data_IF_144984784281
#
_entry.id   IF_144984784281
#
_cell.length_a   1.000
_cell.length_b   1.000
_cell.length_c   1.000
_cell.angle_alpha   90.00
_cell.angle_beta   90.00
_cell.angle_gamma   90.00
#
_symmetry.space_group_name_H-M   'P 1'
#
loop_
_entity.id
_entity.type
_entity.pdbx_description
1 polymer ?
#
# COMPACT_ATOMS: atom_id res chain seq x y z
N UNK A 1 -5.85 8.65 -2.80
CA UNK A 1 -5.12 7.43 -3.17
C UNK A 1 -5.91 6.09 -3.02
N UNK A 2 -5.22 5.09 -3.66
CA UNK A 2 -6.27 3.60 -3.72
C UNK A 2 -6.12 3.06 -2.48
N UNK A 3 -7.21 2.74 -1.73
CA UNK A 3 -7.46 2.02 -0.78
C UNK A 3 -7.49 0.94 -0.47
N UNK A 4 -7.94 0.28 -1.94
CA UNK A 4 -7.77 -1.38 -2.00
C UNK A 4 -6.59 -2.02 -2.46
N UNK A 5 -6.62 -3.26 -2.26
CA UNK A 5 -5.16 -3.73 -2.72
C UNK A 5 -4.90 -3.25 -4.94
N UNK A 6 -6.01 -3.47 -5.33
CA UNK A 6 -6.47 -3.54 -6.74
C UNK A 6 -7.33 -2.21 -7.40
N UNK A 7 -7.64 -1.36 -7.97
CA UNK A 7 -8.45 -0.51 -7.88
C UNK A 7 -8.43 -0.55 -9.84
N UNK A 8 -9.78 -0.67 -10.37
CA UNK A 8 -10.26 -1.03 -11.96
C UNK A 8 -10.42 0.89 -12.19
N UNK A 9 -9.47 1.06 -13.00
CA UNK A 9 -9.98 2.41 -13.99
C UNK A 9 -10.95 2.17 -14.80
N UNK A 10 -11.81 3.05 -15.32
CA UNK A 10 -12.68 2.82 -16.26
C UNK A 10 -12.57 3.37 -17.57
N UNK A 11 -12.90 3.54 -18.74
CA UNK A 11 -13.26 4.30 -19.73
C UNK A 11 -14.52 5.04 -19.91
N UNK A 12 -15.69 4.67 -18.70
CA UNK A 12 -16.83 5.83 -18.62
C UNK A 12 -17.35 5.55 -17.32
N UNK A 13 -17.82 6.41 -16.30
CA UNK A 13 -18.42 6.22 -14.95
C UNK A 13 -19.32 5.17 -14.82
N UNK A 14 -18.97 4.08 -14.81
CA UNK A 14 -19.66 3.17 -15.13
C UNK A 14 -19.02 1.55 -14.81
N UNK A 15 -19.24 0.64 -13.85
CA UNK A 15 -18.34 -0.58 -13.66
C UNK A 15 -17.91 -1.74 -14.69
N UNK A 16 -19.33 -1.53 -15.69
CA UNK A 16 -19.63 -2.70 -16.36
C UNK A 16 -19.18 -1.56 -18.03
N UNK A 17 -18.32 -0.68 -17.45
CA UNK A 17 -17.53 -0.13 -19.03
C UNK A 17 -16.65 -0.87 -19.07
N UNK A 18 -15.47 -0.75 -20.40
CA UNK A 18 -14.34 -1.40 -20.53
C UNK A 18 -13.10 -0.75 -19.05
N UNK A 19 -12.55 -1.72 -18.61
CA UNK A 19 -11.48 -1.46 -17.92
C UNK A 19 -10.18 -1.63 -18.47
N UNK A 20 -9.52 -0.07 -18.55
CA UNK A 20 -8.60 0.39 -18.86
C UNK A 20 -7.41 0.00 -18.23
N UNK A 21 -7.32 0.44 -16.97
CA UNK A 21 -6.02 0.11 -16.47
C UNK A 21 -6.16 -0.64 -14.89
N UNK A 22 -5.32 -0.55 -14.02
CA UNK A 22 -5.40 -1.10 -12.61
C UNK A 22 -4.30 -0.56 -12.20
N UNK A 23 -4.92 0.10 -11.08
CA UNK A 23 -3.96 0.93 -10.07
C UNK A 23 -4.02 0.09 -8.74
N UNK A 24 -2.64 0.08 -8.15
CA UNK A 24 -2.23 -0.52 -7.04
C UNK A 24 -2.71 -0.28 -5.50
N UNK A 25 -2.71 -0.77 -4.68
CA UNK A 25 -2.89 0.01 -3.15
C UNK A 25 -1.84 0.93 -3.38
N UNK A 26 -2.15 2.34 -2.69
CA UNK A 26 -1.38 3.53 -1.97
C UNK A 26 -0.95 4.47 -3.67
N UNK A 27 -1.41 4.08 -4.58
CA UNK A 27 -1.19 4.69 -5.82
C UNK A 27 -2.22 6.31 -5.39
N UNK A 28 -1.21 7.19 -6.10
CA UNK A 28 -1.91 8.35 -5.55
C UNK A 28 -2.39 8.95 -7.08
N UNK A 29 -3.73 9.31 -6.89
CA UNK A 29 -4.41 9.50 -8.25
C UNK A 29 -5.35 11.05 -7.95
N UNK A 30 -5.24 12.26 -8.77
CA UNK A 30 -5.98 13.45 -8.91
C UNK A 30 -6.94 13.72 -9.79
N UNK A 31 -8.02 14.29 -9.13
CA UNK A 31 -9.17 14.18 -10.27
C UNK A 31 -10.14 15.67 -9.50
N UNK A 32 -10.83 15.83 -10.49
CA UNK A 32 -11.96 17.02 -10.04
C UNK A 32 -13.27 16.81 -10.34
N UNK A 33 -13.93 16.14 -11.12
CA UNK A 33 -15.03 15.60 -11.53
C UNK A 33 -15.45 14.07 -10.83
N UNK A 34 -16.82 14.66 -10.20
CA UNK A 34 -17.22 13.50 -9.58
C UNK A 34 -18.56 13.37 -9.78
N UNK A 35 -18.47 11.98 -10.78
CA UNK A 35 -19.84 11.80 -11.78
C UNK A 35 -20.34 10.25 -11.09
N UNK A 36 -22.09 9.68 -10.97
CA UNK A 36 -22.14 8.24 -10.31
C UNK A 36 -21.19 7.38 -9.74
N UNK A 37 -20.84 8.52 -8.49
CA UNK A 37 -20.02 7.58 -8.14
C UNK A 37 -18.56 7.52 -7.98
N UNK A 38 -17.73 7.65 -9.31
CA UNK A 38 -17.01 7.58 -9.76
C UNK A 38 -15.75 9.32 -9.77
N UNK A 39 -14.25 9.05 -9.20
CA UNK A 39 -13.89 10.14 -9.84
C UNK A 39 -13.01 10.06 -10.94
N UNK A 40 -13.29 11.27 -11.89
CA UNK A 40 -12.54 11.14 -13.36
C UNK A 40 -10.83 11.58 -13.19
N UNK A 41 -10.00 11.19 -13.38
CA UNK A 41 -8.48 11.22 -13.76
C UNK A 41 -7.77 10.69 -15.27
N UNK A 42 -7.03 11.55 -15.08
CA UNK A 42 -6.08 11.57 -16.72
C UNK A 42 -6.33 9.63 -16.83
N UNK A 43 -6.04 9.00 -16.76
CA UNK A 43 -6.62 7.61 -16.60
C UNK A 43 -7.81 6.98 -17.04
N UNK A 44 -8.48 7.71 -16.69
CA UNK A 44 -10.01 7.48 -16.73
C UNK A 44 -11.32 7.80 -15.17
N UNK A 45 -11.97 6.74 -15.25
CA UNK A 45 -12.84 6.92 -14.15
C UNK A 45 -12.55 5.28 -13.48
N UNK A 46 -12.15 6.26 -12.10
CA UNK A 46 -12.52 5.09 -10.58
C UNK A 46 -13.15 5.06 -9.80
N UNK A 47 -14.07 4.11 -9.27
CA UNK A 47 -14.80 4.04 -8.23
C UNK A 47 -14.28 4.98 -7.26
N UNK A 48 -14.93 5.87 -6.57
CA UNK A 48 -14.97 6.52 -4.91
C UNK A 48 -14.69 5.24 -3.88
N UNK A 49 -15.33 4.62 -3.98
CA UNK A 49 -15.28 3.66 -2.43
C UNK A 49 -14.04 2.99 -2.66
N UNK A 50 -12.77 2.86 -4.12
CA UNK A 50 -12.04 2.73 -3.46
C UNK A 50 -10.68 3.48 -3.43
N UNK A 51 -10.81 4.97 -2.95
CA UNK A 51 -10.02 5.71 -2.76
C UNK A 51 -10.75 6.40 -1.61
N UNK A 52 -9.56 6.88 -0.97
CA UNK A 52 -9.35 7.67 0.17
C UNK A 52 -8.79 9.13 0.12
N UNK A 53 -8.92 10.08 0.59
CA UNK A 53 -8.09 11.46 0.63
C UNK A 53 -6.67 11.26 1.54
N UNK A 54 -5.86 11.19 0.81
CA UNK A 54 -4.15 11.47 1.44
C UNK A 54 -3.99 11.99 2.91
N UNK A 55 -4.78 12.61 3.16
CA UNK A 55 -4.55 13.11 4.77
C UNK A 55 -5.46 12.28 5.45
N UNK A 56 -5.79 11.14 4.86
CA UNK A 56 -6.86 9.92 5.72
C UNK A 56 -5.98 9.29 6.28
N UNK A 57 -4.61 8.66 6.44
CA UNK A 57 -3.63 7.75 6.89
C UNK A 57 -3.98 6.49 7.21
N UNK A 58 -3.67 5.65 7.23
CA UNK A 58 -3.98 3.92 8.15
C UNK A 58 -3.36 4.48 9.18
N UNK A 59 -3.73 4.03 10.24
CA UNK A 59 -2.48 4.13 11.59
C UNK A 59 -1.91 2.76 12.01
N UNK A 60 -2.40 1.72 11.24
CA UNK A 60 -1.89 0.49 11.89
C UNK A 60 -1.33 -0.28 10.81
N UNK A 61 0.17 -0.24 10.74
CA UNK A 61 0.57 -0.91 9.29
C UNK A 61 0.56 -2.37 9.28
N UNK A 62 -0.20 -3.58 10.34
CA UNK A 62 -0.63 -4.51 10.18
C UNK A 62 -1.98 -4.85 9.48
N UNK A 63 -2.96 -3.63 10.01
CA UNK A 63 -4.13 -3.99 9.04
C UNK A 63 -3.59 -3.83 7.14
N UNK A 64 -2.47 -3.11 7.24
CA UNK A 64 -2.71 -3.00 5.80
C UNK A 64 -1.96 -3.83 5.17
N UNK A 65 -0.75 -4.62 6.28
CA UNK A 65 -0.19 -5.87 5.72
C UNK A 65 -1.24 -7.09 5.08
N UNK A 66 -2.37 -6.96 6.38
CA UNK A 66 -3.66 -8.39 5.83
C UNK A 66 -3.98 -8.02 4.62
N UNK A 67 -3.96 -6.96 4.17
CA UNK A 67 -4.87 -6.66 2.73
C UNK A 67 -4.21 -7.62 1.83
N UNK A 68 -2.58 -8.00 1.81
CA UNK A 68 -1.79 -9.07 0.74
C UNK A 68 -1.73 -9.80 1.76
N UNK A 69 -2.88 -10.48 2.27
CA UNK A 69 -3.28 -11.91 2.53
C UNK A 69 -3.21 -12.72 1.17
N UNK A 70 -2.78 -13.73 0.84
CA UNK A 70 -2.19 -14.82 0.06
C UNK A 70 -2.06 -14.09 -1.55
N UNK A 71 -1.37 -12.65 -1.47
CA UNK A 71 -0.84 -12.51 -2.66
C UNK A 71 0.56 -13.40 -2.61
N UNK A 72 0.54 -14.01 -4.27
CA UNK A 72 1.88 -14.56 -4.66
C UNK A 72 3.13 -13.42 -4.28
N UNK A 73 4.24 -14.72 -3.87
CA UNK A 73 5.08 -14.20 -3.73
C UNK A 73 6.21 -13.81 -5.08
N UNK A 74 6.86 -12.72 -5.00
CA UNK A 74 7.31 -12.16 -6.23
C UNK A 74 8.74 -11.13 -5.64
N UNK A 75 9.97 -11.73 -5.80
CA UNK A 75 11.36 -10.84 -5.61
C UNK A 75 11.26 -9.64 -6.10
N UNK A 76 11.27 -8.64 -5.53
CA UNK A 76 10.99 -7.23 -5.68
C UNK A 76 9.98 -6.67 -5.63
N UNK A 77 9.01 -7.65 -5.78
CA UNK A 77 7.33 -6.80 -5.59
C UNK A 77 6.95 -6.39 -4.56
N UNK A 78 5.98 -5.28 -4.24
CA UNK A 78 5.30 -4.84 -3.75
C UNK A 78 4.14 -4.19 -3.61
N UNK A 79 3.34 -4.88 -4.36
CA UNK A 79 1.84 -4.86 -4.78
C UNK A 79 1.07 -6.01 -4.69
N UNK A 80 -0.31 -6.18 -4.74
CA UNK A 80 -0.93 -7.58 -4.55
C UNK A 80 -1.22 -8.36 -5.62
N UNK A 81 -0.60 -7.93 -7.01
CA UNK A 81 0.04 -8.92 -7.58
C UNK A 81 1.12 -9.91 -7.68
N UNK A 82 2.09 -9.06 -6.66
CA UNK A 82 3.37 -9.70 -6.34
C UNK A 82 3.71 -9.22 -5.33
N UNK A 83 4.05 -9.75 -4.22
CA UNK A 83 4.78 -8.95 -3.17
C UNK A 83 5.93 -9.91 -2.40
N UNK A 84 7.45 -9.29 -2.06
CA UNK A 84 8.07 -10.07 -0.91
C UNK A 84 8.06 -9.62 0.23
N UNK A 85 9.09 -10.30 0.85
CA UNK A 85 9.14 -9.91 2.68
C UNK A 85 9.48 -8.78 3.14
N UNK A 86 10.13 -7.78 2.39
CA UNK A 86 10.57 -6.53 2.89
C UNK A 86 9.63 -5.68 1.79
N UNK A 87 8.81 -5.97 0.65
CA UNK A 87 8.26 -4.84 -0.04
C UNK A 87 6.81 -5.10 1.02
N UNK A 88 6.33 -6.25 1.84
CA UNK A 88 5.31 -6.31 2.36
C UNK A 88 5.20 -5.40 3.67
N UNK A 89 6.61 -4.90 4.38
CA UNK A 89 7.15 -3.94 5.49
C UNK A 89 6.89 -3.20 4.89
N UNK A 90 7.58 -2.59 4.25
CA UNK A 90 7.47 -1.16 3.36
C UNK A 90 6.47 -0.76 2.49
N UNK A 91 5.67 -0.96 2.14
CA UNK A 91 4.27 -0.87 1.94
C UNK A 91 3.28 -0.80 2.87
N UNK A 92 3.60 -1.65 4.15
CA UNK A 92 2.30 -1.07 5.10
C UNK A 92 2.88 -0.21 6.14
N UNK A 93 4.25 0.33 6.09
CA UNK A 93 4.58 1.35 6.82
C UNK A 93 4.83 2.67 6.02
N UNK A 94 4.80 2.34 4.69
CA UNK A 94 4.77 3.95 3.90
C UNK A 94 2.97 4.39 4.00
N UNK A 95 2.16 3.51 3.86
CA UNK A 95 0.61 3.84 3.73
C UNK A 95 0.36 3.88 5.42
N UNK A 96 1.07 3.97 6.00
CA UNK A 96 0.90 4.61 7.59
C UNK A 96 1.85 6.03 7.68
N UNK A 97 2.31 6.52 6.50
CA UNK A 97 2.99 7.24 6.70
C UNK A 97 4.19 6.94 7.78
N UNK A 98 4.80 5.84 7.97
CA UNK A 98 6.37 5.70 8.23
C UNK A 98 6.98 4.93 7.21
N UNK A 99 8.23 6.02 7.21
CA UNK A 99 9.45 5.58 6.54
C UNK A 99 10.06 4.63 6.80
N UNK A 100 10.30 3.04 5.37
CA UNK A 100 10.77 2.22 5.67
C UNK A 100 11.43 2.26 4.11
N UNK A 101 12.80 2.06 3.83
CA UNK A 101 13.70 1.75 3.44
C UNK A 101 12.77 -0.35 2.74
N UNK A 102 13.44 -0.31 1.07
CA UNK A 102 13.28 -1.45 0.85
C UNK A 102 13.71 -2.92 0.80
N UNK A 103 14.99 -2.36 1.15
CA UNK A 103 15.60 -3.86 1.26
C UNK A 103 15.81 -4.13 2.72
N UNK A 104 15.61 -6.09 3.04
CA UNK A 104 15.57 -5.97 4.75
C UNK A 104 16.78 -5.87 5.22
N UNK A 105 17.96 -5.54 4.91
CA UNK A 105 19.11 -4.97 5.47
C UNK A 105 19.19 -3.71 5.87
N UNK A 106 18.95 -2.81 5.34
CA UNK A 106 18.45 -1.64 5.60
C UNK A 106 17.10 -1.04 6.59
N UNK A 107 16.17 -1.92 6.21
CA UNK A 107 14.98 -1.96 7.03
C UNK A 107 15.66 -2.48 8.80
N UNK A 108 16.44 -3.67 8.89
CA UNK A 108 17.16 -3.86 10.10
C UNK A 108 17.63 -3.25 10.92
N UNK A 109 18.54 -1.98 9.92
CA UNK A 109 19.60 -0.84 10.27
C UNK A 109 18.67 0.53 10.52
N UNK A 110 17.83 0.61 10.03
CA UNK A 110 17.08 1.60 10.27
C UNK A 110 16.09 1.71 11.43
N UNK A 111 15.72 0.36 11.37
CA UNK A 111 14.12 0.05 12.53
C UNK A 111 14.80 -0.01 14.00
N UNK A 112 15.73 -1.08 14.07
CA UNK A 112 16.48 -0.77 14.95
C UNK A 112 17.05 -0.17 15.83
N UNK A 113 17.33 1.57 14.72
CA UNK A 113 17.62 2.36 15.51
C UNK A 113 16.56 2.91 16.53
N UNK A 114 15.79 3.06 15.85
CA UNK A 114 13.85 3.72 16.09
C UNK A 114 13.80 2.80 17.66
N UNK A 115 13.38 1.51 17.04
CA UNK A 115 13.35 0.80 18.86
C UNK A 115 13.88 1.47 20.19
N UNK A 116 15.27 1.41 19.95
CA UNK A 116 15.85 2.68 21.05
C UNK A 116 15.11 3.71 21.98
N UNK A 117 14.04 4.00 20.58
CA UNK A 117 13.41 5.36 20.86
C UNK A 117 12.51 5.42 21.75
N UNK A 118 11.39 4.42 20.93
CA UNK A 118 9.72 4.25 21.00
C UNK A 118 9.84 2.85 21.72
N UNK A 119 9.60 2.65 22.98
CA UNK A 119 9.63 1.85 23.57
C UNK A 119 7.94 1.66 24.31
N UNK A 120 7.16 2.59 23.82
CA UNK A 120 5.78 2.61 24.61
C UNK A 120 4.13 2.45 23.59
N UNK A 121 4.53 1.81 22.31
CA UNK A 121 3.29 1.26 21.65
C UNK A 121 3.34 -0.19 20.92
N UNK A 122 3.01 -0.82 21.59
CA UNK A 122 3.32 -2.26 20.52
C UNK A 122 1.90 -2.11 19.76
N UNK A 123 2.26 -1.92 18.59
CA UNK A 123 1.22 -1.96 17.59
C UNK A 123 1.42 -3.38 16.22
N UNK A 124 3.03 -3.22 15.97
CA UNK A 124 3.42 -4.41 15.17
C UNK A 124 5.19 -4.55 15.74
N UNK A 125 5.55 -6.13 15.38
CA UNK A 125 6.67 -6.36 15.15
C UNK A 125 7.22 -7.29 14.42
N UNK A 126 8.44 -6.73 14.17
CA UNK A 126 9.22 -7.25 12.59
C UNK A 126 10.23 -8.01 13.12
N UNK A 127 10.44 -9.69 13.08
CA UNK A 127 11.43 -10.00 12.83
C UNK A 127 12.00 -10.13 11.85
N UNK A 128 13.51 -10.08 12.11
CA UNK A 128 14.40 -10.29 11.06
C UNK A 128 15.29 -11.56 11.02
N UNK A 129 15.65 -12.28 10.14
CA UNK A 129 16.61 -13.81 9.77
C UNK A 129 17.75 -13.55 9.02
N UNK A 130 18.92 -13.77 9.73
CA UNK A 130 19.72 -14.23 8.91
C UNK A 130 20.67 -15.24 9.84
N UNK A 131 21.72 -15.90 8.71
CA UNK A 131 22.50 -17.29 8.92
C UNK A 131 23.31 -16.36 10.04
N UNK A 132 23.71 -16.61 11.08
CA UNK A 132 24.56 -16.16 12.33
C UNK A 132 25.94 -15.65 11.87
N UNK A 133 25.59 -14.22 12.68
CA UNK A 133 26.39 -13.46 12.23
C UNK A 133 28.28 -14.43 13.08
#
# INVERSE_FOLDING_TARGET
MVSVPLAHVFSEPNIKSNNTEMLPLGAEVLGKHIENGFLETDLGWISNLHLKLKTELPTNPVEIAKLFLNSPYLWGGNTSLGIDCSGLIQISMLLCGLNCPGDSDQQLAELLAKVLILAHHKKMVIFFFGKGM
#
